data_IF_286724196588
#
_entry.id   IF_286724196588
#
_cell.length_a   1.000
_cell.length_b   1.000
_cell.length_c   1.000
_cell.angle_alpha   90.00
_cell.angle_beta   90.00
_cell.angle_gamma   90.00
#
_symmetry.space_group_name_H-M   'P 1'
#
loop_
_entity.id
_entity.type
_entity.pdbx_description
1 polymer ?
#
# COMPACT_ATOMS: atom_id res chain seq x y z
N UNK A 1 16.73 9.70 -22.52
CA UNK A 1 15.75 8.67 -22.75
C UNK A 1 16.01 7.84 -20.89
N UNK A 2 14.55 7.61 -20.63
CA UNK A 2 14.19 6.47 -19.40
C UNK A 2 15.13 5.69 -19.54
N UNK A 3 15.01 4.61 -20.92
CA UNK A 3 15.80 3.36 -20.95
C UNK A 3 16.73 3.01 -21.80
N UNK A 4 17.47 2.48 -21.72
CA UNK A 4 18.64 1.97 -23.04
C UNK A 4 18.28 0.63 -23.99
N UNK A 5 18.73 0.60 -24.72
CA UNK A 5 18.24 -0.67 -25.92
C UNK A 5 19.93 -0.38 -26.56
N UNK A 6 20.07 -2.08 -26.94
CA UNK A 6 21.48 -2.21 -27.57
C UNK A 6 21.19 -3.47 -27.78
N UNK A 7 21.28 -3.47 -29.24
CA UNK A 7 20.49 -3.95 -30.11
C UNK A 7 21.71 -5.13 -31.13
N UNK A 8 22.08 -5.75 -31.12
CA UNK A 8 23.23 -6.49 -31.67
C UNK A 8 22.68 -7.94 -32.70
N UNK A 9 23.14 -7.88 -33.67
CA UNK A 9 22.83 -8.51 -34.99
C UNK A 9 23.12 -8.02 -36.33
N UNK A 10 22.10 -8.71 -37.48
CA UNK A 10 21.96 -8.14 -38.76
C UNK A 10 20.33 -7.37 -38.86
N UNK A 11 20.25 -6.83 -40.18
CA UNK A 11 19.16 -6.02 -40.40
C UNK A 11 18.23 -6.53 -41.55
N UNK A 12 17.63 -8.29 -41.04
CA UNK A 12 16.99 -8.86 -41.56
C UNK A 12 15.78 -9.25 -40.60
N UNK A 13 14.48 -9.99 -41.12
CA UNK A 13 13.39 -9.97 -40.12
C UNK A 13 12.65 -9.14 -40.20
N UNK A 14 11.69 -9.21 -39.41
CA UNK A 14 10.17 -8.65 -38.71
C UNK A 14 10.67 -7.91 -37.67
N UNK A 15 10.38 -6.39 -37.41
CA UNK A 15 10.81 -5.85 -36.12
C UNK A 15 10.23 -6.03 -35.21
N UNK A 16 10.16 -6.81 -33.37
CA UNK A 16 9.36 -7.03 -32.63
C UNK A 16 9.59 -6.02 -31.40
N UNK A 17 8.76 -5.67 -30.58
CA UNK A 17 8.67 -5.32 -29.60
C UNK A 17 8.46 -5.75 -28.26
N UNK A 18 8.78 -6.23 -27.14
CA UNK A 18 8.38 -6.96 -26.21
C UNK A 18 8.55 -6.47 -24.88
N UNK A 19 7.84 -5.39 -24.18
CA UNK A 19 8.06 -4.97 -22.95
C UNK A 19 7.06 -4.63 -22.35
N UNK A 20 7.47 -4.00 -20.67
CA UNK A 20 6.54 -3.42 -19.79
C UNK A 20 6.95 -1.82 -19.58
N UNK A 21 6.77 -1.35 -21.15
CA UNK A 21 7.46 0.34 -20.81
C UNK A 21 6.32 0.92 -20.48
N UNK A 22 4.74 0.25 -20.56
CA UNK A 22 3.74 0.81 -20.36
C UNK A 22 3.10 0.34 -18.57
N UNK A 23 3.54 -0.87 -18.56
CA UNK A 23 2.87 -1.21 -17.16
C UNK A 23 3.74 -1.28 -15.94
N UNK A 24 5.28 -0.97 -16.18
CA UNK A 24 6.63 -1.68 -15.57
C UNK A 24 6.69 -3.69 -15.45
N UNK A 25 6.27 -3.76 -16.41
CA UNK A 25 6.62 -5.60 -16.22
C UNK A 25 7.62 -5.81 -16.65
N UNK A 26 8.16 -6.50 -15.71
CA UNK A 26 9.90 -6.66 -16.11
C UNK A 26 9.87 -8.16 -16.55
N UNK A 27 11.27 -7.92 -17.43
CA UNK A 27 11.29 -9.96 -17.56
C UNK A 27 10.97 -10.83 -16.82
N UNK A 28 10.59 -11.93 -16.98
CA UNK A 28 10.55 -12.75 -15.49
C UNK A 28 11.22 -14.29 -15.87
N UNK A 29 11.51 -14.41 -16.96
CA UNK A 29 11.59 -15.74 -17.52
C UNK A 29 12.30 -15.40 -19.40
N UNK A 30 13.43 -16.04 -19.64
CA UNK A 30 13.72 -15.74 -20.63
C UNK A 30 14.39 -17.96 -20.67
N UNK A 31 13.84 -17.83 -22.25
CA UNK A 31 14.75 -18.84 -23.09
C UNK A 31 15.06 -18.98 -24.33
N UNK A 32 16.06 -19.50 -24.21
CA UNK A 32 17.17 -19.63 -25.20
C UNK A 32 17.41 -20.40 -26.50
N UNK A 33 17.12 -20.69 -27.81
CA UNK A 33 17.65 -21.72 -28.79
C UNK A 33 18.41 -21.31 -29.50
N UNK A 34 19.65 -22.05 -29.40
CA UNK A 34 20.50 -21.84 -30.56
C UNK A 34 20.73 -22.96 -31.55
N UNK A 35 21.75 -22.72 -32.83
CA UNK A 35 21.97 -23.40 -33.66
C UNK A 35 23.09 -23.64 -33.91
N UNK A 36 24.17 -24.17 -35.28
CA UNK A 36 25.23 -23.83 -35.85
C UNK A 36 26.09 -22.65 -35.41
N UNK A 37 24.99 -21.04 -36.71
CA UNK A 37 25.55 -20.13 -36.55
C UNK A 37 24.87 -18.80 -36.04
N UNK A 38 23.45 -19.04 -34.91
CA UNK A 38 23.08 -18.55 -34.95
C UNK A 38 22.17 -18.60 -33.59
N UNK A 39 21.66 -17.51 -32.90
CA UNK A 39 20.44 -17.87 -32.05
C UNK A 39 19.11 -17.98 -32.56
N UNK A 40 18.64 -18.99 -32.69
CA UNK A 40 17.43 -19.84 -33.27
C UNK A 40 15.93 -19.05 -33.01
N UNK A 41 16.02 -19.27 -31.58
CA UNK A 41 14.76 -18.36 -31.19
C UNK A 41 14.99 -17.86 -29.80
N UNK A 42 14.03 -17.06 -29.44
CA UNK A 42 13.95 -16.96 -28.34
C UNK A 42 12.56 -16.63 -27.55
N UNK A 43 11.84 -17.15 -25.98
CA UNK A 43 10.70 -17.46 -25.74
C UNK A 43 11.07 -16.08 -24.34
N UNK A 44 9.94 -15.27 -24.02
CA UNK A 44 10.61 -14.42 -22.81
C UNK A 44 9.31 -14.36 -22.19
N UNK A 45 9.00 -14.27 -20.97
CA UNK A 45 7.81 -14.40 -20.02
C UNK A 45 7.63 -12.75 -19.08
N UNK A 46 6.91 -12.18 -19.72
CA UNK A 46 7.05 -10.97 -18.29
C UNK A 46 6.29 -11.23 -16.89
N UNK A 47 6.35 -10.01 -15.94
CA UNK A 47 5.65 -10.14 -14.58
C UNK A 47 4.36 -9.97 -14.28
N UNK A 48 3.99 -9.74 -15.64
CA UNK A 48 2.29 -9.41 -15.81
C UNK A 48 1.66 -10.69 -16.38
N UNK A 49 2.54 -11.69 -17.11
CA UNK A 49 2.18 -12.80 -17.23
C UNK A 49 1.99 -13.27 -18.76
N UNK A 50 2.20 -12.06 -19.48
CA UNK A 50 2.50 -11.81 -20.96
C UNK A 50 3.64 -13.06 -21.60
N UNK A 51 3.14 -14.13 -22.12
CA UNK A 51 4.63 -14.65 -23.08
C UNK A 51 4.72 -14.70 -24.83
N UNK A 52 5.68 -14.38 -25.11
CA UNK A 52 6.10 -14.38 -26.51
C UNK A 52 7.38 -15.35 -27.34
N UNK A 53 6.85 -15.63 -28.42
CA UNK A 53 8.45 -16.61 -28.67
C UNK A 53 8.56 -15.54 -30.27
N UNK A 54 9.92 -14.88 -30.28
CA UNK A 54 10.39 -14.63 -31.65
C UNK A 54 11.46 -15.74 -32.18
N UNK A 55 11.90 -16.00 -33.52
CA UNK A 55 11.96 -17.42 -34.15
C UNK A 55 11.30 -18.55 -34.22
N UNK A 56 12.00 -19.47 -34.28
CA UNK A 56 11.51 -20.84 -35.27
C UNK A 56 12.14 -22.10 -33.35
N UNK A 57 11.96 -22.56 -32.69
CA UNK A 57 12.19 -23.33 -32.39
C UNK A 57 11.17 -24.33 -30.75
N UNK A 58 11.74 -25.47 -30.51
CA UNK A 58 10.59 -26.15 -29.78
C UNK A 58 11.30 -26.34 -28.26
N UNK A 59 12.35 -25.68 -28.05
CA UNK A 59 13.00 -26.46 -26.79
C UNK A 59 13.89 -25.09 -27.06
N UNK A 60 14.52 -24.99 -25.55
CA UNK A 60 14.92 -23.69 -24.99
C UNK A 60 15.73 -24.29 -23.80
N UNK A 61 16.96 -23.26 -23.81
CA UNK A 61 17.65 -23.61 -22.54
C UNK A 61 16.66 -22.33 -21.55
N UNK A 62 16.41 -22.47 -20.34
CA UNK A 62 15.81 -20.91 -19.92
C UNK A 62 16.33 -20.71 -18.72
N UNK A 63 16.15 -19.53 -18.46
CA UNK A 63 16.53 -18.69 -17.45
C UNK A 63 15.32 -18.05 -16.31
N UNK A 64 15.11 -18.02 -14.94
CA UNK A 64 13.98 -17.87 -14.39
C UNK A 64 13.98 -16.98 -13.59
N UNK A 65 14.11 -15.81 -13.77
CA UNK A 65 14.46 -14.73 -12.74
C UNK A 65 14.38 -14.84 -11.23
N UNK A 66 15.21 -14.77 -9.81
CA UNK A 66 14.36 -14.51 -8.77
C UNK A 66 13.63 -13.42 -9.01
N UNK A 67 12.94 -13.40 -7.62
CA UNK A 67 11.93 -11.83 -7.37
C UNK A 67 13.22 -11.07 -6.61
N UNK A 68 13.36 -9.61 -7.81
CA UNK A 68 14.40 -8.51 -6.67
C UNK A 68 15.41 -9.18 -8.13
N UNK A 69 15.45 -10.09 -8.18
CA UNK A 69 17.13 -10.42 -9.23
C UNK A 69 17.39 -9.27 -10.00
N UNK A 70 18.14 -8.63 -10.29
CA UNK A 70 18.75 -8.03 -11.54
C UNK A 70 20.37 -8.10 -12.52
N UNK A 71 20.26 -7.82 -13.89
CA UNK A 71 21.28 -8.31 -14.33
C UNK A 71 22.22 -7.45 -14.12
N UNK A 72 23.39 -7.88 -13.67
CA UNK A 72 24.79 -7.44 -13.69
C UNK A 72 25.54 -6.72 -14.54
N UNK A 73 25.58 -7.44 -15.32
CA UNK A 73 26.38 -8.00 -16.99
C UNK A 73 25.69 -8.42 -17.82
N UNK A 74 25.57 -7.58 -19.08
CA UNK A 74 25.00 -8.35 -20.30
C UNK A 74 26.50 -8.23 -21.31
N UNK A 75 26.51 -9.61 -22.07
CA UNK A 75 27.18 -9.45 -22.74
C UNK A 75 26.62 -9.85 -24.44
N UNK A 76 26.60 -9.42 -25.65
CA UNK A 76 25.81 -9.74 -26.55
C UNK A 76 27.55 -10.57 -27.59
N UNK A 77 26.44 -11.16 -28.59
CA UNK A 77 27.74 -11.38 -29.85
C UNK A 77 26.80 -11.24 -30.77
N UNK A 78 27.20 -11.03 -32.16
CA UNK A 78 26.98 -11.07 -33.65
C UNK A 78 27.34 -12.50 -33.90
N UNK A 79 26.86 -13.25 -34.95
CA UNK A 79 27.31 -14.56 -35.16
C UNK A 79 28.57 -14.42 -36.16
N UNK A 80 28.96 -13.18 -36.62
CA UNK A 80 30.65 -13.05 -36.93
C UNK A 80 30.46 -12.45 -38.76
N UNK A 81 29.26 -12.54 -39.13
CA UNK A 81 28.90 -12.34 -40.77
C UNK A 81 28.31 -10.72 -40.81
N UNK A 82 27.45 -10.62 -39.44
CA UNK A 82 26.57 -9.30 -38.99
C UNK A 82 25.22 -9.40 -39.31
N UNK A 83 25.02 -10.93 -40.17
CA UNK A 83 23.26 -11.48 -40.13
C UNK A 83 22.36 -11.85 -38.93
N UNK A 84 23.06 -12.47 -37.61
CA UNK A 84 22.33 -12.84 -36.99
C UNK A 84 22.79 -12.23 -35.61
N UNK A 85 21.95 -12.97 -34.91
CA UNK A 85 22.43 -12.79 -33.34
C UNK A 85 23.46 -13.85 -33.31
N UNK A 86 24.55 -14.29 -32.33
CA UNK A 86 24.83 -15.61 -32.33
C UNK A 86 25.37 -15.74 -30.85
N UNK A 87 25.22 -15.17 -29.69
CA UNK A 87 25.35 -15.47 -28.60
C UNK A 87 24.53 -14.33 -27.76
N UNK A 88 24.02 -15.10 -26.39
CA UNK A 88 23.61 -13.80 -24.75
C UNK A 88 24.50 -14.40 -23.90
N UNK A 89 24.99 -13.77 -23.37
CA UNK A 89 25.48 -14.14 -21.76
C UNK A 89 24.80 -12.90 -20.75
N UNK A 90 24.80 -13.39 -19.64
CA UNK A 90 24.36 -12.07 -18.57
C UNK A 90 24.90 -13.14 -16.87
N UNK A 91 24.75 -11.85 -16.43
CA UNK A 91 25.26 -12.10 -14.97
C UNK A 91 24.70 -11.87 -14.10
N UNK A 92 23.51 -12.40 -13.29
CA UNK A 92 22.72 -11.47 -12.02
C UNK A 92 23.28 -11.20 -11.14
N UNK A 93 22.39 -10.66 -9.86
CA UNK A 93 22.97 -9.60 -9.00
C UNK A 93 22.94 -11.33 -7.67
N UNK A 94 22.53 -11.98 -8.22
CA UNK A 94 22.44 -13.81 -7.46
C UNK A 94 23.62 -14.11 -7.76
N UNK A 95 24.88 -13.70 -8.57
CA UNK A 95 25.94 -13.96 -9.12
C UNK A 95 25.80 -15.90 -9.93
N UNK A 96 24.35 -15.65 -9.89
CA UNK A 96 24.23 -16.81 -11.27
C UNK A 96 24.66 -16.22 -12.33
N UNK A 97 24.54 -17.45 -14.07
CA UNK A 97 25.42 -17.00 -14.81
C UNK A 97 24.44 -17.30 -15.92
N UNK A 98 24.29 -16.60 -17.04
CA UNK A 98 23.23 -17.48 -18.04
C UNK A 98 24.21 -17.30 -19.98
N UNK A 99 24.38 -18.64 -20.26
CA UNK A 99 25.46 -18.34 -21.47
C UNK A 99 24.95 -19.10 -22.66
N UNK A 100 24.45 -18.87 -23.54
CA UNK A 100 23.62 -19.22 -24.77
C UNK A 100 24.44 -19.20 -26.03
N UNK A 101 24.97 -19.63 -26.83
CA UNK A 101 25.74 -19.39 -28.09
C UNK A 101 25.36 -20.50 -29.39
N UNK A 102 26.19 -19.78 -30.33
CA UNK A 102 25.92 -21.16 -31.66
C UNK A 102 26.70 -21.84 -31.54
N UNK A 103 26.77 -23.40 -31.78
CA UNK A 103 27.31 -24.47 -31.32
C UNK A 103 28.40 -24.66 -32.74
N UNK A 104 28.43 -23.96 -33.99
CA UNK A 104 29.47 -23.98 -34.93
C UNK A 104 30.63 -23.06 -35.17
N UNK A 105 30.06 -21.82 -35.06
CA UNK A 105 30.79 -21.00 -35.54
C UNK A 105 31.27 -20.17 -34.07
N UNK A 106 32.37 -20.38 -34.50
CA UNK A 106 33.07 -19.24 -33.34
C UNK A 106 32.95 -17.67 -32.82
N UNK A 107 32.98 -17.31 -31.80
CA UNK A 107 32.24 -16.04 -31.55
C UNK A 107 33.09 -14.74 -31.50
N UNK A 108 33.34 -14.16 -32.39
CA UNK A 108 34.04 -12.80 -32.63
C UNK A 108 34.34 -11.69 -31.61
N UNK A 109 34.05 -10.58 -32.19
CA UNK A 109 33.74 -9.38 -31.60
C UNK A 109 32.12 -9.36 -30.11
N UNK A 110 32.55 -9.12 -29.12
CA UNK A 110 32.05 -9.15 -27.64
C UNK A 110 31.26 -7.51 -27.89
N UNK A 111 30.07 -7.40 -27.59
CA UNK A 111 29.69 -6.36 -27.15
C UNK A 111 28.90 -6.41 -25.58
N UNK A 112 29.94 -5.75 -24.65
CA UNK A 112 29.26 -5.52 -23.72
C UNK A 112 28.39 -4.22 -24.04
N UNK A 113 27.30 -4.75 -23.05
CA UNK A 113 25.99 -3.81 -22.73
C UNK A 113 26.30 -3.01 -21.48
N UNK A 114 25.55 -2.04 -21.57
CA UNK A 114 25.59 -1.11 -20.26
C UNK A 114 23.91 -1.63 -20.20
N UNK A 115 24.20 -1.90 -18.98
CA UNK A 115 22.75 -2.43 -18.31
C UNK A 115 21.67 -1.37 -17.27
N UNK A 116 22.39 -0.11 -17.14
CA UNK A 116 22.01 0.97 -16.21
C UNK A 116 21.70 0.16 -14.75
N UNK A 117 20.37 0.65 -14.47
CA UNK A 117 19.55 -0.19 -13.31
C UNK A 117 19.93 -1.93 -13.11
N UNK A 118 20.09 -2.75 -14.05
CA UNK A 118 20.02 -3.60 -14.22
C UNK A 118 18.95 -4.17 -14.23
N UNK A 119 17.53 -3.78 -14.29
CA UNK A 119 16.28 -3.76 -14.72
C UNK A 119 15.80 -3.87 -15.75
N UNK A 120 15.81 -5.06 -16.45
CA UNK A 120 15.06 -5.74 -17.96
C UNK A 120 13.52 -5.64 -17.48
N UNK A 121 13.02 -4.34 -18.63
CA UNK A 121 11.35 -4.52 -19.53
C UNK A 121 11.07 -5.56 -20.14
N UNK A 122 11.98 -6.43 -20.51
CA UNK A 122 11.65 -6.74 -21.69
C UNK A 122 12.83 -7.04 -22.70
N UNK A 123 12.69 -7.18 -23.86
CA UNK A 123 13.46 -7.56 -25.64
C UNK A 123 12.61 -6.46 -26.29
N UNK A 124 13.73 -6.30 -27.52
CA UNK A 124 13.34 -5.80 -28.85
C UNK A 124 14.02 -6.10 -30.04
N UNK A 125 13.97 -6.32 -30.68
CA UNK A 125 14.88 -6.94 -32.36
C UNK A 125 14.24 -6.73 -33.37
N UNK A 126 14.60 -7.60 -34.61
CA UNK A 126 14.11 -8.27 -35.32
C UNK A 126 13.77 -9.93 -35.44
N UNK A 127 13.55 -10.39 -36.37
CA UNK A 127 13.26 -11.67 -36.04
C UNK A 127 12.89 -12.83 -37.37
N UNK A 128 12.85 -13.24 -38.03
CA UNK A 128 11.50 -14.69 -38.66
C UNK A 128 12.09 -15.51 -38.38
N UNK A 129 12.61 -16.71 -39.36
CA UNK A 129 13.04 -18.43 -38.57
C UNK A 129 14.16 -18.39 -38.22
N UNK A 130 14.82 -17.41 -37.20
CA UNK A 130 15.67 -16.83 -36.61
C UNK A 130 15.83 -15.63 -36.02
N UNK A 131 16.79 -15.05 -34.88
CA UNK A 131 16.80 -13.99 -34.52
C UNK A 131 17.55 -13.29 -35.39
N UNK A 132 17.31 -12.49 -35.77
CA UNK A 132 18.45 -11.43 -36.99
C UNK A 132 19.11 -10.22 -36.08
N UNK A 133 18.45 -9.63 -35.26
CA UNK A 133 18.78 -9.31 -34.39
C UNK A 133 18.19 -8.67 -32.88
N UNK A 134 18.72 -8.30 -31.64
CA UNK A 134 17.73 -8.29 -30.29
C UNK A 134 19.26 -7.63 -29.43
N UNK A 135 18.09 -6.76 -28.56
CA UNK A 135 18.54 -6.22 -27.37
C UNK A 135 17.79 -6.47 -26.49
N UNK A 136 18.05 -6.34 -24.78
CA UNK A 136 17.51 -5.83 -23.72
C UNK A 136 17.07 -4.50 -23.70
N UNK A 137 15.59 -4.26 -22.96
CA UNK A 137 15.51 -2.81 -22.70
C UNK A 137 15.61 -2.54 -21.15
N UNK A 138 16.65 -2.01 -20.67
CA UNK A 138 17.14 -1.74 -19.06
C UNK A 138 16.29 -0.81 -19.27
N UNK A 139 15.63 -0.58 -17.62
CA UNK A 139 15.83 0.79 -16.97
C UNK A 139 16.99 1.80 -16.67
N UNK A 140 17.36 2.92 -17.13
CA UNK A 140 18.51 3.53 -16.91
C UNK A 140 18.89 3.38 -14.99
N UNK A 141 19.71 4.39 -14.54
CA UNK A 141 19.85 4.61 -13.10
C UNK A 141 19.11 5.07 -12.60
N UNK A 142 18.30 4.21 -11.63
CA UNK A 142 17.17 4.98 -10.69
C UNK A 142 17.65 5.65 -9.48
N UNK A 143 17.44 6.93 -9.05
CA UNK A 143 17.98 7.54 -8.24
C UNK A 143 16.83 7.43 -6.99
N UNK A 144 15.34 7.47 -7.21
CA UNK A 144 14.36 7.86 -6.20
C UNK A 144 13.07 7.17 -7.23
N UNK A 145 12.51 6.40 -6.33
CA UNK A 145 11.12 5.78 -7.38
C UNK A 145 9.96 5.98 -6.00
N UNK A 146 9.10 6.76 -6.16
CA UNK A 146 7.98 7.20 -5.54
C UNK A 146 6.33 7.01 -5.83
N UNK A 147 6.00 6.37 -5.09
CA UNK A 147 4.32 6.20 -5.50
C UNK A 147 3.82 7.76 -4.80
N UNK A 148 2.93 8.31 -6.09
CA UNK A 148 2.51 10.06 -6.11
C UNK A 148 1.20 9.94 -6.67
N UNK A 149 0.41 10.61 -6.50
CA UNK A 149 -1.01 10.82 -7.10
C UNK A 149 -1.90 9.82 -6.39
N UNK A 150 -2.02 9.63 -5.34
CA UNK A 150 -2.60 8.37 -4.87
C UNK A 150 -4.15 8.88 -4.44
N UNK A 151 -4.89 8.24 -5.58
CA UNK A 151 -6.38 8.18 -4.81
C UNK A 151 -7.27 7.29 -4.68
N UNK A 152 -8.34 7.46 -3.65
CA UNK A 152 -9.28 6.75 -3.11
C UNK A 152 -10.50 6.59 -3.18
N UNK A 153 -10.47 5.96 -4.26
CA UNK A 153 -11.76 6.10 -5.09
C UNK A 153 -13.64 5.74 -4.16
N UNK A 154 -12.93 4.43 -3.44
CA UNK A 154 -13.97 3.92 -2.46
C UNK A 154 -13.91 4.57 -1.26
N UNK A 155 -12.94 5.49 -0.78
CA UNK A 155 -13.13 6.13 0.32
C UNK A 155 -14.52 6.05 1.09
N UNK A 156 -15.51 7.26 0.54
CA UNK A 156 -16.44 7.58 0.82
C UNK A 156 -17.74 5.95 1.29
N UNK A 157 -17.78 5.00 0.40
CA UNK A 157 -18.30 4.27 -0.05
C UNK A 157 -17.92 3.34 1.10
N UNK A 158 -16.84 3.13 2.03
CA UNK A 158 -16.21 2.45 3.40
C UNK A 158 -16.60 3.05 4.56
N UNK A 159 -16.95 1.50 5.12
CA UNK A 159 -18.34 1.72 6.25
C UNK A 159 -16.98 1.29 7.06
N UNK A 160 -16.20 2.13 8.20
CA UNK A 160 -15.63 1.14 9.29
C UNK A 160 -15.85 0.96 10.18
N UNK A 161 -15.61 -0.51 10.21
CA UNK A 161 -15.64 -1.32 11.86
C UNK A 161 -15.04 -0.95 13.11
N UNK A 162 -15.26 -0.23 14.08
CA UNK A 162 -14.95 0.21 14.90
C UNK A 162 -14.87 -0.58 15.84
N UNK A 163 -13.84 -1.01 16.74
CA UNK A 163 -13.97 -2.08 17.98
C UNK A 163 -13.27 -1.19 19.05
N UNK A 164 -14.33 -1.10 20.21
CA UNK A 164 -13.64 -0.68 21.45
C UNK A 164 -12.75 -1.52 22.25
N UNK A 165 -11.93 -0.70 22.39
CA UNK A 165 -10.72 -1.34 23.40
C UNK A 165 -10.40 -0.74 25.00
N UNK A 166 -11.06 -1.70 25.78
CA UNK A 166 -10.82 -0.97 27.23
C UNK A 166 -9.39 -0.57 27.57
N UNK A 167 -9.47 0.62 28.36
CA UNK A 167 -8.47 1.69 28.81
C UNK A 167 -8.24 1.63 30.41
N UNK A 168 -9.20 1.71 31.32
CA UNK A 168 -9.43 1.98 32.34
C UNK A 168 -11.07 2.15 32.74
N UNK A 169 -11.56 1.96 33.99
CA UNK A 169 -12.78 2.06 34.55
C UNK A 169 -12.35 2.05 36.53
N UNK A 170 -13.62 3.52 36.47
CA UNK A 170 -13.30 3.67 38.16
C UNK A 170 -14.72 4.24 38.41
N UNK A 171 -14.83 3.95 39.55
CA UNK A 171 -16.22 4.14 40.02
C UNK A 171 -16.02 5.41 41.19
N UNK A 172 -16.99 6.09 41.39
CA UNK A 172 -16.82 7.15 42.58
C UNK A 172 -18.25 7.57 43.16
N UNK A 173 -18.24 7.00 44.28
CA UNK A 173 -19.72 7.76 45.32
C UNK A 173 -19.34 9.35 45.85
N UNK A 174 -20.66 9.45 46.09
CA UNK A 174 -20.51 11.11 46.92
C UNK A 174 -21.03 11.33 47.68
N UNK A 175 -20.56 10.78 49.01
CA UNK A 175 -21.51 10.56 50.38
C UNK A 175 -21.97 11.94 50.54
N UNK A 176 -21.56 13.14 50.03
CA UNK A 176 -21.50 14.66 50.98
C UNK A 176 -22.92 15.22 50.31
N UNK A 177 -23.35 16.34 50.79
CA UNK A 177 -24.52 17.36 50.67
C UNK A 177 -24.53 17.51 49.49
N UNK A 178 -22.95 18.16 48.94
CA UNK A 178 -22.35 19.06 47.86
C UNK A 178 -22.23 18.39 46.52
N UNK A 179 -22.17 18.89 45.51
CA UNK A 179 -21.81 18.58 43.90
C UNK A 179 -20.17 18.42 44.46
N UNK A 180 -19.31 17.14 43.87
CA UNK A 180 -18.30 17.07 44.07
C UNK A 180 -17.43 17.41 42.75
N UNK A 181 -16.34 17.92 42.17
CA UNK A 181 -15.60 17.38 41.04
C UNK A 181 -14.49 16.66 41.31
N UNK A 182 -14.30 15.75 40.17
CA UNK A 182 -13.11 15.25 40.26
C UNK A 182 -12.80 14.84 39.13
N UNK A 183 -11.33 14.35 38.28
CA UNK A 183 -10.43 14.30 37.45
C UNK A 183 -10.08 13.12 37.00
N UNK A 184 -10.02 12.71 36.08
CA UNK A 184 -9.57 11.06 35.66
C UNK A 184 -8.62 11.63 34.39
N UNK A 185 -7.61 11.04 34.68
CA UNK A 185 -6.52 10.86 33.59
C UNK A 185 -6.25 9.40 33.58
N UNK A 186 -6.10 9.70 32.14
CA UNK A 186 -5.44 8.17 30.99
C UNK A 186 -4.42 8.39 30.42
N UNK A 187 -3.89 7.22 30.19
CA UNK A 187 -2.78 7.58 29.20
C UNK A 187 -2.89 6.14 28.34
N UNK A 188 -2.66 5.65 27.09
CA UNK A 188 -2.60 4.19 26.54
C UNK A 188 -2.04 4.39 25.57
N UNK A 189 -0.97 3.80 24.83
CA UNK A 189 -0.37 3.69 23.82
C UNK A 189 -0.45 2.60 23.02
N UNK A 190 -0.62 3.68 21.32
CA UNK A 190 -1.01 2.50 20.69
C UNK A 190 -0.36 2.09 19.31
N UNK A 191 -0.29 1.58 18.35
CA UNK A 191 0.47 1.26 17.66
C UNK A 191 -0.33 1.38 15.81
N UNK A 192 -0.50 2.49 15.23
CA UNK A 192 -0.68 3.06 13.91
C UNK A 192 0.18 2.43 12.45
N UNK A 193 -0.65 1.41 11.89
CA UNK A 193 0.52 0.58 10.49
C UNK A 193 -0.40 1.33 9.35
N UNK A 194 0.44 1.89 8.56
CA UNK A 194 0.27 1.95 6.79
C UNK A 194 0.89 1.60 6.14
N UNK A 195 0.23 0.34 4.95
CA UNK A 195 1.01 -0.36 4.25
C UNK A 195 0.09 -0.38 2.77
N UNK A 196 1.26 -0.42 1.58
CA UNK A 196 0.87 -0.22 0.22
C UNK A 196 1.50 -1.74 -0.15
N UNK A 197 0.16 -2.27 -0.87
CA UNK A 197 0.89 -3.03 -1.71
C UNK A 197 1.12 -2.98 -3.14
N UNK A 198 2.19 -3.47 -3.94
CA UNK A 198 2.24 -3.04 -5.38
C UNK A 198 2.14 -4.62 -5.86
N UNK A 199 1.58 -4.95 -6.80
CA UNK A 199 1.02 -6.25 -7.88
C UNK A 199 2.22 -6.33 -8.47
N UNK A 200 2.87 -5.68 -9.55
CA UNK A 200 4.03 -6.04 -10.13
C UNK A 200 5.16 -6.65 -9.78
N UNK A 201 4.97 -6.37 -8.54
CA UNK A 201 6.55 -6.58 -7.23
C UNK A 201 7.63 -6.04 -7.66
N UNK A 202 7.44 -4.38 -7.72
CA UNK A 202 8.34 -3.59 -8.20
C UNK A 202 9.00 -3.12 -6.74
N UNK A 203 8.73 -3.52 -5.71
CA UNK A 203 9.21 -3.06 -4.65
C UNK A 203 10.53 -4.14 -4.45
N UNK A 204 10.42 -5.50 -4.94
CA UNK A 204 11.82 -6.74 -4.77
C UNK A 204 12.77 -5.56 -5.46
N UNK A 205 12.84 -5.28 -6.48
CA UNK A 205 13.52 -4.33 -7.32
C UNK A 205 14.50 -2.49 -6.87
N UNK A 206 13.42 -2.21 -6.56
CA UNK A 206 13.49 -0.87 -5.89
C UNK A 206 13.51 -0.27 -5.04
N UNK A 207 13.87 0.60 -4.09
CA UNK A 207 13.39 0.91 -3.12
C UNK A 207 12.33 2.30 -3.01
N UNK A 208 11.17 1.82 -2.53
CA UNK A 208 9.93 2.59 -3.33
C UNK A 208 9.53 3.04 -1.74
N UNK A 209 9.39 4.29 -2.02
CA UNK A 209 8.65 5.40 -1.21
C UNK A 209 7.43 5.76 -1.32
N UNK A 210 6.24 6.22 -0.70
CA UNK A 210 4.99 6.82 -1.10
C UNK A 210 5.03 8.21 -0.44
N UNK A 211 4.47 8.71 -1.16
CA UNK A 211 4.12 10.47 -1.62
C UNK A 211 2.59 10.65 -1.29
N UNK A 212 1.64 10.22 -0.02
CA UNK A 212 0.02 10.16 0.32
C UNK A 212 -0.32 11.02 1.59
N UNK A 213 -1.69 11.01 1.84
CA UNK A 213 -2.51 11.35 2.48
C UNK A 213 -3.13 10.38 2.88
N UNK A 214 -2.32 9.44 4.61
CA UNK A 214 -3.26 8.38 4.77
C UNK A 214 -4.30 8.71 5.42
N UNK A 215 -5.30 7.92 5.17
CA UNK A 215 -6.65 7.76 5.53
C UNK A 215 -6.96 7.86 6.86
N UNK A 216 -7.66 8.85 7.50
CA UNK A 216 -7.91 8.52 9.01
C UNK A 216 -9.29 8.25 9.13
N UNK A 217 -9.83 8.03 10.57
CA UNK A 217 -11.14 8.01 10.87
C UNK A 217 -11.60 8.99 11.78
N UNK A 218 -12.62 9.56 11.70
CA UNK A 218 -13.43 10.42 12.34
C UNK A 218 -14.77 10.46 12.60
N UNK A 219 -15.11 10.86 13.95
CA UNK A 219 -16.61 11.27 14.52
C UNK A 219 -16.96 12.09 13.80
N UNK A 220 -18.40 11.62 13.16
CA UNK A 220 -19.68 12.33 12.70
C UNK A 220 -20.82 12.19 13.32
N UNK A 221 -21.96 13.19 13.29
CA UNK A 221 -23.09 12.46 13.74
C UNK A 221 -23.57 11.55 13.43
N UNK A 222 -23.93 11.21 12.29
CA UNK A 222 -24.34 9.89 11.72
C UNK A 222 -23.25 8.49 12.56
N UNK A 223 -21.76 8.51 12.75
CA UNK A 223 -21.30 7.55 13.59
C UNK A 223 -19.88 7.52 13.00
N UNK A 224 -18.88 6.84 12.55
CA UNK A 224 -18.13 6.85 11.95
C UNK A 224 -17.76 6.88 10.58
N UNK A 225 -16.43 8.06 9.80
CA UNK A 225 -16.33 8.02 8.46
C UNK A 225 -14.82 8.77 8.34
N UNK A 226 -14.36 8.29 7.13
CA UNK A 226 -12.81 8.46 6.94
C UNK A 226 -12.66 9.76 6.49
N UNK A 227 -11.51 10.04 6.68
CA UNK A 227 -10.90 11.55 5.43
C UNK A 227 -9.36 11.08 5.18
N UNK A 228 -8.95 12.04 4.48
CA UNK A 228 -7.68 11.93 4.01
C UNK A 228 -6.51 12.94 4.44
N UNK A 229 -5.61 12.18 5.50
CA UNK A 229 -4.64 13.35 6.15
C UNK A 229 -3.76 14.17 5.47
N UNK A 230 -3.03 15.10 5.61
CA UNK A 230 -2.17 15.66 4.83
C UNK A 230 -1.38 14.72 4.04
N UNK A 231 -0.93 15.27 3.14
CA UNK A 231 0.42 14.49 1.81
C UNK A 231 1.71 14.23 2.69
N UNK A 232 2.13 13.49 2.71
CA UNK A 232 3.42 13.08 3.66
C UNK A 232 4.11 11.66 2.75
N UNK A 233 5.44 11.85 2.61
CA UNK A 233 6.40 11.25 2.63
C UNK A 233 6.55 10.01 3.37
N UNK A 234 6.54 8.79 2.96
CA UNK A 234 6.53 7.49 4.11
C UNK A 234 7.29 6.19 2.97
N UNK A 235 7.81 4.87 3.64
CA UNK A 235 8.21 3.80 3.29
C UNK A 235 6.38 3.21 2.99
N UNK A 236 6.67 1.76 2.24
CA UNK A 236 5.38 0.82 1.44
C UNK A 236 4.98 0.37 3.07
N UNK A 237 5.41 0.67 3.85
CA UNK A 237 5.14 -0.14 5.33
C UNK A 237 5.57 0.68 6.09
N UNK A 238 4.65 1.45 7.15
CA UNK A 238 5.18 2.49 8.44
C UNK A 238 4.19 2.38 9.36
N UNK A 239 5.14 1.83 10.74
CA UNK A 239 4.14 1.70 11.86
C UNK A 239 4.93 3.00 12.61
N UNK A 240 3.94 3.35 13.35
CA UNK A 240 4.23 4.25 14.58
C UNK A 240 3.34 3.80 15.98
N UNK A 241 4.54 4.20 16.44
CA UNK A 241 3.59 4.18 18.36
C UNK A 241 2.98 5.62 18.61
N UNK A 242 1.85 5.96 18.84
CA UNK A 242 1.29 6.68 19.29
C UNK A 242 0.77 7.04 21.21
N UNK A 243 0.98 7.63 21.76
CA UNK A 243 0.53 7.57 23.38
C UNK A 243 -0.68 8.70 23.01
N UNK A 244 -2.05 8.11 23.92
CA UNK A 244 -2.89 9.36 23.66
C UNK A 244 -3.00 9.11 25.51
N UNK A 245 -3.43 10.76 25.75
CA UNK A 245 -3.69 10.63 27.01
C UNK A 245 -4.61 11.99 26.69
N UNK A 246 -5.69 11.77 28.02
CA UNK A 246 -6.50 13.28 28.24
C UNK A 246 -7.00 12.83 29.89
N UNK A 247 -7.57 13.94 30.55
CA UNK A 247 -7.85 14.17 31.79
C UNK A 247 -9.88 14.70 31.38
N UNK A 248 -10.45 14.23 31.96
CA UNK A 248 -11.54 13.94 32.24
C UNK A 248 -12.28 14.92 33.33
N UNK A 249 -12.72 15.81 33.45
CA UNK A 249 -13.51 16.19 34.67
C UNK A 249 -14.79 16.22 34.75
N UNK A 250 -15.40 15.35 36.09
CA UNK A 250 -16.87 15.22 36.49
C UNK A 250 -17.03 15.35 37.86
N UNK A 251 -18.56 16.29 37.34
CA UNK A 251 -19.42 16.79 38.18
C UNK A 251 -20.27 15.28 39.03
N UNK A 252 -19.67 15.17 40.22
CA UNK A 252 -20.88 13.67 40.66
C UNK A 252 -21.51 14.42 41.91
N UNK A 253 -23.08 14.18 42.05
CA UNK A 253 -24.01 14.69 42.55
C UNK A 253 -24.13 14.33 43.86
N UNK A 254 -24.24 15.03 44.95
CA UNK A 254 -24.74 14.36 46.25
C UNK A 254 -25.71 12.95 46.53
N UNK A 255 -24.80 12.20 47.12
CA UNK A 255 -25.33 10.84 47.51
C UNK A 255 -25.39 10.40 46.26
N UNK A 256 -24.67 10.55 45.14
CA UNK A 256 -24.12 9.16 43.74
C UNK A 256 -23.00 9.17 43.64
N UNK A 257 -23.46 7.77 42.79
CA UNK A 257 -21.78 6.76 42.62
C UNK A 257 -22.42 6.49 40.84
N UNK A 258 -20.89 7.47 40.72
CA UNK A 258 -20.75 7.67 39.15
C UNK A 258 -19.63 6.85 38.90
N UNK A 259 -20.04 5.77 37.84
CA UNK A 259 -19.38 4.65 36.53
C UNK A 259 -18.61 5.08 35.73
N UNK A 260 -17.42 5.07 35.63
CA UNK A 260 -16.69 5.74 34.17
C UNK A 260 -15.93 4.46 33.95
N UNK A 261 -16.39 4.42 32.46
CA UNK A 261 -15.62 3.50 31.23
C UNK A 261 -14.47 4.40 30.48
N UNK A 262 -13.48 4.24 30.20
CA UNK A 262 -12.96 4.83 29.36
C UNK A 262 -12.55 3.70 28.18
N UNK A 263 -12.76 3.86 26.91
CA UNK A 263 -12.45 3.15 26.08
C UNK A 263 -12.06 4.33 24.72
N UNK A 264 -11.37 3.18 23.69
CA UNK A 264 -10.88 3.21 22.84
C UNK A 264 -11.34 2.68 21.24
N UNK A 265 -11.74 3.53 20.30
CA UNK A 265 -11.94 2.82 19.36
C UNK A 265 -11.01 2.20 18.09
N UNK A 266 -10.55 1.12 18.06
CA UNK A 266 -9.74 0.74 16.75
C UNK A 266 -11.13 0.64 15.78
N UNK A 267 -9.80 0.87 14.44
CA UNK A 267 -10.98 0.24 13.24
C UNK A 267 -9.28 -0.46 12.00
N UNK A 268 -9.72 -1.55 11.43
CA UNK A 268 -8.86 -2.33 10.39
C UNK A 268 -9.49 -1.54 9.01
N UNK A 269 -8.82 -0.58 8.75
CA UNK A 269 -9.39 -0.05 7.61
C UNK A 269 -8.97 -0.76 6.31
N UNK A 270 -9.12 -1.24 5.17
CA UNK A 270 -8.91 -1.85 4.17
C UNK A 270 -9.59 -1.12 2.72
N UNK A 271 -9.30 -0.70 2.17
CA UNK A 271 -9.27 0.00 0.85
C UNK A 271 -8.39 0.18 -0.37
N UNK A 272 -9.26 0.35 -1.32
CA UNK A 272 -8.34 0.29 -2.52
C UNK A 272 -7.87 1.18 -3.12
N UNK A 273 -6.93 1.86 -3.14
CA UNK A 273 -5.91 3.13 -3.78
C UNK A 273 -5.28 2.53 -5.11
N UNK A 274 -5.70 3.84 -5.85
CA UNK A 274 -4.83 3.58 -7.06
C UNK A 274 -4.00 4.72 -7.16
N UNK A 275 -2.29 4.54 -7.54
CA UNK A 275 -1.61 5.77 -7.79
C UNK A 275 -1.66 5.74 -9.05
N UNK A 276 -1.71 7.02 -9.75
CA UNK A 276 -1.85 7.64 -10.91
C UNK A 276 -0.50 7.69 -11.95
N UNK A 277 0.33 7.35 -10.58
CA UNK A 277 2.06 7.29 -11.17
C UNK A 277 3.02 6.77 -10.03
N UNK A 278 3.37 5.92 -10.79
CA UNK A 278 5.16 5.93 -9.79
C UNK A 278 5.50 6.99 -10.46
N UNK A 279 5.75 7.66 -9.72
CA UNK A 279 6.85 8.81 -10.60
C UNK A 279 8.27 8.33 -9.99
N UNK A 280 8.62 7.67 -10.83
CA UNK A 280 10.00 7.47 -10.60
C UNK A 280 10.67 8.30 -10.63
N UNK A 281 10.91 9.95 -10.17
CA UNK A 281 11.79 10.72 -10.28
C UNK A 281 13.50 10.54 -10.47
N UNK A 282 13.99 9.67 -11.93
CA UNK A 282 15.18 9.44 -12.10
C UNK A 282 15.83 10.60 -13.06
N UNK A 283 16.46 11.28 -12.30
CA UNK A 283 16.84 12.39 -12.53
C UNK A 283 18.12 12.04 -13.79
N UNK A 284 17.48 12.25 -15.06
CA UNK A 284 18.86 12.57 -15.74
C UNK A 284 19.05 13.69 -16.23
N UNK A 285 20.36 14.05 -16.98
CA UNK A 285 20.49 15.49 -17.46
C UNK A 285 19.45 15.26 -18.52
N UNK A 286 18.17 15.02 -18.69
CA UNK A 286 17.40 15.17 -20.07
C UNK A 286 16.01 14.12 -19.97
N UNK A 287 15.66 14.29 -18.95
CA UNK A 287 14.16 13.80 -18.56
C UNK A 287 13.21 13.10 -17.18
N UNK A 288 12.34 13.11 -17.36
CA UNK A 288 11.12 12.16 -16.42
C UNK A 288 10.79 11.11 -17.08
N UNK A 289 11.09 10.08 -16.01
CA UNK A 289 10.05 8.89 -16.79
C UNK A 289 8.79 8.36 -15.65
N UNK A 290 7.76 8.72 -16.12
CA UNK A 290 6.56 8.15 -15.60
C UNK A 290 5.71 6.77 -15.80
N UNK A 291 5.94 6.09 -14.78
CA UNK A 291 5.25 4.59 -15.08
C UNK A 291 4.10 4.50 -14.52
N UNK A 292 2.67 4.47 -15.39
CA UNK A 292 1.34 4.31 -14.49
C UNK A 292 1.47 2.66 -14.25
N UNK A 293 1.12 2.24 -13.02
CA UNK A 293 1.04 1.55 -12.30
C UNK A 293 -0.30 1.38 -11.83
N UNK A 294 -1.18 0.83 -12.70
CA UNK A 294 -3.09 0.87 -12.49
C UNK A 294 -3.37 -0.03 -11.61
N UNK A 295 -2.49 -0.59 -10.21
CA UNK A 295 -2.65 -2.00 -9.78
C UNK A 295 -3.29 -1.13 -8.55
N UNK A 296 -4.48 -2.15 -7.53
CA UNK A 296 -5.32 -2.36 -6.93
C UNK A 296 -3.80 -1.89 -5.13
N UNK A 297 -3.48 -0.86 -4.77
CA UNK A 297 -2.78 -0.54 -3.15
C UNK A 297 -4.11 -1.07 -2.28
N UNK A 298 -3.81 -1.88 -1.59
CA UNK A 298 -4.34 -2.00 -0.35
C UNK A 298 -3.98 -1.09 0.47
N UNK A 299 -4.83 -0.25 1.06
CA UNK A 299 -4.50 0.99 2.59
C UNK A 299 -4.77 0.09 3.52
N UNK A 300 -4.07 -0.30 4.63
CA UNK A 300 -4.89 -1.00 5.97
C UNK A 300 -4.16 0.49 6.36
N UNK A 301 -5.26 0.96 7.51
CA UNK A 301 -5.32 1.85 8.34
C UNK A 301 -5.31 1.87 9.44
N UNK A 302 -5.24 2.29 10.46
CA UNK A 302 -5.10 1.91 12.27
C UNK A 302 -5.64 3.19 12.60
N UNK A 303 -6.95 3.26 13.01
CA UNK A 303 -7.67 4.67 12.96
C UNK A 303 -8.63 5.06 14.40
N UNK A 304 -8.33 5.71 15.10
CA UNK A 304 -8.99 5.78 16.60
C UNK A 304 -10.53 6.39 16.85
N UNK A 305 -11.22 6.25 17.33
CA UNK A 305 -11.54 7.37 18.59
C UNK A 305 -11.94 6.92 19.87
N UNK A 306 -11.79 8.35 20.56
CA UNK A 306 -12.02 8.59 22.03
C UNK A 306 -13.33 8.55 22.15
N UNK A 307 -14.14 7.38 22.27
CA UNK A 307 -15.63 7.00 23.33
C UNK A 307 -15.35 7.93 24.29
N UNK A 308 -15.27 9.12 24.77
CA UNK A 308 -15.66 9.12 26.11
C UNK A 308 -17.20 9.06 26.27
N UNK A 309 -17.71 8.11 26.49
CA UNK A 309 -18.71 7.80 26.59
C UNK A 309 -19.56 8.66 27.74
N UNK A 310 -20.19 9.01 27.71
CA UNK A 310 -21.19 10.15 28.45
C UNK A 310 -21.55 9.01 29.60
N UNK A 311 -21.58 9.04 30.60
CA UNK A 311 -21.52 8.47 31.62
C UNK A 311 -22.76 7.63 31.75
N UNK A 312 -22.23 5.96 32.00
CA UNK A 312 -23.48 5.23 32.01
C UNK A 312 -24.14 5.29 33.57
N UNK A 313 -24.13 6.65 33.84
CA UNK A 313 -24.83 6.18 35.23
C UNK A 313 -26.10 5.49 35.53
N UNK A 314 -25.31 4.33 35.94
CA UNK A 314 -26.53 3.23 36.81
C UNK A 314 -26.96 3.78 37.78
N UNK A 315 -28.03 4.62 38.03
CA UNK A 315 -28.37 4.87 39.47
C UNK A 315 -29.01 3.75 39.90
N UNK A 316 -28.85 3.23 41.15
CA UNK A 316 -28.91 2.02 41.52
C UNK A 316 -30.08 2.72 42.90
N UNK A 317 -31.21 1.62 42.20
CA UNK A 317 -32.53 2.66 42.98
C UNK A 317 -33.01 1.59 44.46
N UNK A 318 -31.62 1.96 45.58
CA UNK A 318 -31.87 1.67 46.20
C UNK A 318 -31.36 2.01 47.56
N UNK A 319 -31.97 3.40 48.30
CA UNK A 319 -32.43 3.53 49.45
C UNK A 319 -33.41 4.10 49.88
N UNK A 320 -34.70 3.06 50.43
CA UNK A 320 -35.20 3.09 51.62
C UNK A 320 -35.25 4.48 52.33
N UNK A 321 -35.74 5.45 52.32
CA UNK A 321 -35.58 6.53 53.20
C UNK A 321 -36.62 7.19 53.34
N UNK A 322 -37.49 6.76 54.86
CA UNK A 322 -39.04 6.82 55.09
C UNK A 322 -38.70 8.51 55.86
N UNK A 323 -39.34 9.76 55.04
CA UNK A 323 -39.55 11.13 55.83
C UNK A 323 -40.56 11.99 55.25
N UNK A 324 -41.84 12.43 55.72
CA UNK A 324 -42.86 12.64 55.52
C UNK A 324 -42.35 14.57 55.44
N UNK A 325 -42.86 15.09 54.47
CA UNK A 325 -42.97 16.20 54.79
C UNK A 325 -42.46 17.79 53.61
N UNK A 326 -42.77 18.23 52.97
CA UNK A 326 -42.76 19.64 52.56
C UNK A 326 -41.83 20.18 51.58
N UNK A 327 -41.82 21.34 50.81
CA UNK A 327 -42.29 21.09 49.08
C UNK A 327 -41.27 21.27 47.90
N UNK A 328 -41.75 21.28 46.96
CA UNK A 328 -41.26 21.46 45.69
C UNK A 328 -40.46 22.70 45.43
N UNK A 329 -38.74 22.28 44.89
CA UNK A 329 -38.38 23.76 44.50
C UNK A 329 -38.39 23.40 43.05
N UNK A 330 -39.07 23.80 41.82
CA UNK A 330 -38.94 23.93 40.55
C UNK A 330 -37.70 24.55 40.11
N UNK A 331 -36.12 24.15 39.95
CA UNK A 331 -35.07 24.25 39.05
C UNK A 331 -34.92 23.40 37.53
N UNK A 332 -34.74 24.08 36.63
CA UNK A 332 -34.85 23.87 35.68
C UNK A 332 -33.57 23.26 35.07
N UNK A 333 -33.03 21.46 35.66
CA UNK A 333 -32.35 20.59 35.02
C UNK A 333 -32.43 21.08 33.57
N UNK A 334 -31.64 21.53 32.59
CA UNK A 334 -31.66 21.47 31.42
C UNK A 334 -30.74 19.90 31.46
N UNK A 335 -31.50 18.89 31.22
CA UNK A 335 -31.27 17.69 30.84
C UNK A 335 -31.22 17.21 29.31
N UNK A 336 -29.75 17.45 28.61
CA UNK A 336 -30.03 17.16 26.91
C UNK A 336 -29.76 15.26 27.31
N UNK A 337 -30.81 14.63 27.25
CA UNK A 337 -31.21 13.21 26.57
C UNK A 337 -30.99 12.43 27.95
N UNK A 338 -32.60 11.75 28.47
CA UNK A 338 -32.50 11.06 29.12
C UNK A 338 -33.18 9.66 28.47
N UNK A 339 -32.19 8.45 28.44
CA UNK A 339 -33.13 7.30 27.97
C UNK A 339 -33.63 6.28 29.06
N UNK A 340 -35.02 6.07 28.68
CA UNK A 340 -35.80 4.81 29.42
C UNK A 340 -35.73 3.82 29.22
N UNK A 341 -34.67 2.52 29.68
CA UNK A 341 -35.53 1.40 28.86
C UNK A 341 -36.17 0.45 29.88
N UNK A 342 -37.40 -0.13 29.61
CA UNK A 342 -38.60 -0.77 29.78
C UNK A 342 -38.38 -1.91 29.15
N UNK A 343 -38.06 -3.21 30.00
CA UNK A 343 -37.76 -4.55 29.55
C UNK A 343 -38.84 -5.10 28.26
N UNK A 344 -38.13 -5.72 27.16
CA UNK A 344 -38.51 -6.42 26.25
C UNK A 344 -38.18 -6.27 24.84
N UNK A 345 -37.07 -7.28 24.07
CA UNK A 345 -37.08 -7.27 22.69
C UNK A 345 -35.78 -6.59 22.45
N UNK A 346 -34.03 -7.15 22.42
CA UNK A 346 -33.63 -6.61 21.53
C UNK A 346 -33.78 -6.35 20.18
N UNK A 347 -33.65 -5.18 20.07
CA UNK A 347 -33.58 -4.55 18.53
C UNK A 347 -32.77 -3.35 18.91
N UNK A 348 -31.47 -3.20 18.80
CA UNK A 348 -31.10 -1.93 18.62
C UNK A 348 -31.02 -0.80 17.23
N UNK A 349 -31.40 0.34 17.24
CA UNK A 349 -31.39 0.76 16.21
C UNK A 349 -31.00 2.12 17.25
N UNK A 350 -29.70 3.00 16.74
CA UNK A 350 -29.71 4.37 17.41
C UNK A 350 -29.70 5.19 16.22
N UNK A 351 -30.45 6.45 16.45
CA UNK A 351 -30.80 6.91 15.40
C UNK A 351 -30.32 8.31 16.24
N UNK A 352 -29.49 9.11 16.12
CA UNK A 352 -28.75 10.29 16.48
C UNK A 352 -29.47 11.87 15.33
N UNK A 353 -30.49 12.14 16.38
CA UNK A 353 -30.80 13.60 14.89
C UNK A 353 -29.81 15.04 15.64
N UNK A 354 -29.24 15.56 14.80
CA UNK A 354 -28.64 17.18 14.89
C UNK A 354 -29.66 18.16 15.17
N UNK A 355 -29.68 19.12 15.85
CA UNK A 355 -30.64 20.16 15.72
C UNK A 355 -29.13 21.49 15.58
N UNK A 356 -29.35 21.88 14.51
CA UNK A 356 -28.42 23.50 14.69
C UNK A 356 -28.83 24.49 15.06
N UNK A 357 -28.62 25.15 15.81
CA UNK A 357 -28.73 26.56 16.24
C UNK A 357 -28.12 27.45 15.43
N UNK A 358 -28.01 28.06 14.45
CA UNK A 358 -27.29 29.49 14.31
C UNK A 358 -28.07 30.03 14.93
N UNK A 359 -27.34 31.53 15.50
CA UNK A 359 -27.65 32.54 15.97
C UNK A 359 -28.50 33.75 15.15
#
# INVERSE_FOLDING_TARGET
>A
MATRLTTIGGGGGMPFEFHGMKNGATLKKIGVAVEGWQVKAVRAELTDGRVATFGEAKTFTEFEFDLGERITKLSLWGNGAGTRLGAIKFTTSNKREFFEKMTSWGLKKEYTIDVGSGICLGLQGRSGSDIDCMGFVFINAVNSTVLTDMKYPTLSLFKPQVTPEYVKSVSHHNDTSLVQEESITYSKTLTKTSSWSVSNKIESTLNVSVKAGIPDLVEVSSGFSLTVGVQQSTSLQKTETITESDTISLKIPPGKTMDVEITVGKANISIFAFPTVISTSMVFPGGIFRLMVSDSVMVSVFCRLVDCSTPTVKLNPDVTSTRSGIPALTDTLKVDSILLLTDQEEVLVSVLLYVKNSS
#
